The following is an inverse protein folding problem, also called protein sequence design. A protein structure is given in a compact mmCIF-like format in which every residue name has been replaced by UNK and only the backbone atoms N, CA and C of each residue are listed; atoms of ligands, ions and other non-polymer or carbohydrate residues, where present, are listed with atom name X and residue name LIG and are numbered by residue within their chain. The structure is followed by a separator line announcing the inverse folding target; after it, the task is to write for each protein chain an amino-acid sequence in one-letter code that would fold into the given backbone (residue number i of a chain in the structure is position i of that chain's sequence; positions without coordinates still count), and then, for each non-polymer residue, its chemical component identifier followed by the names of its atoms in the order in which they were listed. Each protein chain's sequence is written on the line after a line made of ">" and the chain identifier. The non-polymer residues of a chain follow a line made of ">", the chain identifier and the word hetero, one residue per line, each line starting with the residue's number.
data_IF_803795183729
#
_entry.id   IF_803795183729
#
_cell.length_a   1.000
_cell.length_b   1.000
_cell.length_c   1.000
_cell.angle_alpha   90.00
_cell.angle_beta   90.00
_cell.angle_gamma   90.00
#
_symmetry.space_group_name_H-M   'P 1'
#
loop_
_entity.id
_entity.type
_entity.pdbx_description
1 polymer ?
#
# COMPACT_ATOMS: atom_id res chain seq x y z
N UNK A 1 -3.09 14.55 -0.30
CA UNK A 1 -3.43 15.01 0.87
C UNK A 1 -5.15 15.71 0.56
N UNK A 2 -5.74 15.99 -0.28
CA UNK A 2 -7.12 16.30 -0.89
C UNK A 2 -8.27 15.17 -0.22
N UNK A 3 -7.87 13.50 -0.27
CA UNK A 3 -9.03 12.75 -0.08
C UNK A 3 -8.65 12.26 1.57
N UNK A 4 -7.64 12.64 2.11
CA UNK A 4 -7.75 12.93 3.50
C UNK A 4 -8.78 13.49 4.18
N UNK A 5 -9.11 14.95 3.87
CA UNK A 5 -10.25 15.57 4.10
C UNK A 5 -11.92 15.03 4.05
N UNK A 6 -12.07 14.20 2.55
CA UNK A 6 -12.94 13.10 2.51
C UNK A 6 -13.97 12.19 3.54
N UNK A 7 -12.44 11.48 3.70
CA UNK A 7 -12.17 10.68 4.67
C UNK A 7 -12.41 11.11 5.84
N UNK A 8 -11.70 12.01 6.49
CA UNK A 8 -12.32 12.76 7.93
C UNK A 8 -13.97 13.51 7.28
N UNK A 9 -14.53 13.79 6.70
CA UNK A 9 -16.03 14.20 6.34
C UNK A 9 -16.68 13.01 6.14
N UNK A 10 -16.42 11.92 6.09
CA UNK A 10 -17.11 10.87 5.56
C UNK A 10 -17.20 10.33 7.46
N UNK A 11 -16.44 10.63 8.22
CA UNK A 11 -16.06 9.48 9.88
C UNK A 11 -16.79 11.39 10.62
N UNK A 12 -17.16 12.33 9.51
CA UNK A 12 -17.82 13.41 10.41
C UNK A 12 -16.96 13.70 11.58
N UNK A 13 -15.77 13.53 11.39
CA UNK A 13 -14.73 14.58 12.15
C UNK A 13 -13.52 15.02 11.31
N UNK A 14 -13.83 16.46 11.00
CA UNK A 14 -13.17 17.23 10.12
C UNK A 14 -11.92 18.40 11.03
N UNK A 15 -12.51 18.25 12.30
CA UNK A 15 -11.64 19.33 13.07
C UNK A 15 -10.59 18.12 13.69
N UNK A 16 -10.99 16.66 14.36
CA UNK A 16 -10.15 15.72 15.33
C UNK A 16 -8.55 15.68 14.38
N UNK A 17 -7.94 15.06 15.00
CA UNK A 17 -6.17 14.62 14.25
C UNK A 17 -6.56 13.30 14.22
N UNK A 18 -6.07 13.18 12.85
CA UNK A 18 -6.09 11.94 12.20
C UNK A 18 -4.96 11.16 12.33
N UNK A 19 -4.69 10.01 11.94
CA UNK A 19 -3.16 9.65 11.67
C UNK A 19 -3.83 8.62 10.25
N UNK A 20 -3.10 8.74 9.48
CA UNK A 20 -2.93 8.01 8.60
C UNK A 20 -1.79 7.79 8.05
N UNK A 21 -1.78 6.15 7.72
CA UNK A 21 -0.46 5.03 7.52
C UNK A 21 -0.52 4.53 6.63
N UNK A 22 0.64 4.25 5.87
CA UNK A 22 0.57 3.49 4.73
C UNK A 22 1.94 2.25 4.97
N UNK A 23 1.83 1.23 4.98
CA UNK A 23 2.57 0.07 4.94
C UNK A 23 3.22 -0.62 3.22
N UNK A 24 4.32 -0.72 3.08
CA UNK A 24 4.05 -1.04 1.84
C UNK A 24 5.52 -2.22 1.79
N UNK A 25 5.76 -3.11 1.10
CA UNK A 25 7.30 -3.66 0.90
C UNK A 25 7.44 -5.40 0.58
N UNK A 26 8.21 -5.70 0.52
CA UNK A 26 8.16 -7.07 -0.34
C UNK A 26 9.09 -8.17 0.90
N UNK A 27 8.97 -9.23 0.61
CA UNK A 27 9.43 -10.43 1.23
C UNK A 27 10.04 -11.60 0.38
N UNK A 28 11.33 -12.08 0.53
CA UNK A 28 11.95 -12.87 0.10
C UNK A 28 12.49 -13.62 0.50
N UNK A 29 12.01 -15.17 0.61
CA UNK A 29 12.46 -16.32 1.05
C UNK A 29 13.31 -17.16 0.72
N UNK A 30 14.24 -17.84 1.35
CA UNK A 30 15.61 -18.01 1.13
C UNK A 30 15.21 -19.46 -0.08
N UNK A 31 13.55 -20.01 -0.20
CA UNK A 31 13.59 -20.54 -1.43
C UNK A 31 13.10 -20.22 -1.88
N UNK A 32 13.14 -18.82 -2.50
CA UNK A 32 12.60 -18.01 -3.76
C UNK A 32 11.38 -17.63 -3.61
N UNK A 33 10.21 -18.00 -2.53
CA UNK A 33 8.71 -17.70 -2.68
C UNK A 33 9.29 -16.03 -2.20
N UNK A 34 8.54 -15.26 -3.04
CA UNK A 34 8.60 -13.78 -2.28
C UNK A 34 7.03 -13.68 -2.66
N UNK A 35 6.91 -12.63 -1.42
CA UNK A 35 5.76 -12.12 -1.04
C UNK A 35 5.72 -10.48 -0.99
N UNK A 36 4.47 -9.74 -1.35
CA UNK A 36 4.64 -7.97 -1.33
C UNK A 36 3.01 -7.98 -0.67
N UNK A 37 3.27 -6.89 0.11
CA UNK A 37 1.72 -6.10 0.62
C UNK A 37 2.09 -4.61 0.42
N UNK A 38 0.58 -3.92 0.79
CA UNK A 38 0.38 -2.39 0.15
C UNK A 38 -0.35 -2.71 0.96
N UNK A 39 -0.55 -1.72 1.76
CA UNK A 39 -1.71 -1.35 2.97
C UNK A 39 -1.62 0.25 3.25
N UNK A 40 -2.93 0.70 3.45
CA UNK A 40 -3.24 2.08 4.50
C UNK A 40 -3.64 1.80 5.18
N UNK A 41 -4.00 2.43 6.33
CA UNK A 41 -4.63 2.51 7.75
C UNK A 41 -5.48 3.63 8.08
N UNK A 42 -6.53 4.27 8.56
CA UNK A 42 -7.10 5.55 8.93
C UNK A 42 -7.29 5.14 10.40
N UNK A 43 -6.13 5.71 11.69
CA UNK A 43 -6.57 6.21 12.74
C UNK A 43 -6.76 4.09 13.43
N UNK A 44 -5.61 3.92 12.95
CA UNK A 44 -4.86 2.26 13.04
C UNK A 44 -5.83 1.24 12.71
N UNK A 45 -6.84 2.15 11.71
CA UNK A 45 -7.71 1.06 11.46
C UNK A 45 -7.52 0.84 9.73
N UNK A 46 -7.72 -1.08 9.64
CA UNK A 46 -7.43 -1.00 7.77
C UNK A 46 -8.27 -0.54 6.94
N UNK A 47 -7.88 0.06 6.22
CA UNK A 47 -8.76 1.46 5.54
C UNK A 47 -8.68 0.80 3.78
N UNK A 48 -7.80 0.08 3.61
CA UNK A 48 -7.41 -0.18 1.69
C UNK A 48 -5.98 -0.79 1.74
N UNK A 49 -5.66 -2.32 1.06
CA UNK A 49 -5.09 -2.85 0.88
C UNK A 49 -5.25 -3.39 -0.41
N UNK A 50 -3.66 -3.65 -1.20
CA UNK A 50 -3.64 -3.94 -2.51
C UNK A 50 -3.85 -5.58 -2.49
N UNK A 51 -4.59 -6.07 -3.25
CA UNK A 51 -4.58 -7.49 -3.93
C UNK A 51 -3.37 -7.66 -5.40
N UNK A 52 -2.74 -8.02 -5.21
CA UNK A 52 -1.47 -8.70 -6.23
C UNK A 52 -1.97 -9.70 -6.71
N UNK A 53 -2.52 -10.41 -6.55
CA UNK A 53 -3.71 -12.02 -7.55
C UNK A 53 -4.55 -11.24 -8.09
N UNK A 54 -6.20 -10.22 -7.31
CA UNK A 54 -6.23 -9.66 -7.74
C UNK A 54 -5.51 -8.12 -8.26
N UNK A 55 -5.16 -8.22 -9.50
CA UNK A 55 -4.55 -6.66 -9.13
C UNK A 55 -5.78 -5.29 -9.22
N UNK A 56 -5.65 -4.96 -8.01
CA UNK A 56 -7.04 -4.08 -7.52
C UNK A 56 -6.35 -3.56 -5.99
N UNK A 57 -7.33 -2.13 -5.67
CA UNK A 57 -7.46 -1.49 -4.56
C UNK A 57 -8.46 -2.44 -3.78
N UNK A 58 -8.63 -3.31 -2.89
CA UNK A 58 -9.58 -3.79 -1.69
C UNK A 58 -9.64 -2.91 -0.49
N UNK A 59 -10.73 -2.36 -0.63
CA UNK A 59 -11.50 -1.47 0.63
C UNK A 59 -11.66 -2.16 1.87
N UNK A 60 -10.92 -2.06 2.71
CA UNK A 60 -11.53 -3.04 3.94
C UNK A 60 -12.75 -1.83 5.15
N UNK A 61 -12.69 -0.72 5.35
CA UNK A 61 -13.59 0.60 5.69
C UNK A 61 -14.13 1.32 4.44
N UNK A 62 -15.63 1.31 4.19
CA UNK A 62 -16.19 2.04 3.17
C UNK A 62 -15.43 3.19 2.62
N UNK A 63 -14.82 3.99 3.48
CA UNK A 63 -14.05 5.60 3.33
C UNK A 63 -13.13 4.98 2.33
N UNK A 64 -12.56 4.32 2.26
CA UNK A 64 -11.33 3.47 1.31
C UNK A 64 -12.19 3.49 -0.35
N UNK A 65 -13.21 3.29 -0.14
CA UNK A 65 -13.80 3.81 -1.88
C UNK A 65 -13.38 4.82 -2.33
N UNK A 66 -13.48 6.32 -1.44
CA UNK A 66 -12.71 7.16 -2.11
C UNK A 66 -11.78 7.78 -2.99
N UNK A 67 -10.35 7.27 -1.89
CA UNK A 67 -9.25 6.65 -2.02
C UNK A 67 -9.09 5.91 -3.63
N UNK A 68 -9.40 4.13 -3.39
CA UNK A 68 -9.40 3.48 -4.16
C UNK A 68 -10.30 3.88 -5.45
N UNK A 69 -11.06 4.39 -5.95
CA UNK A 69 -11.70 5.09 -7.03
C UNK A 69 -10.33 6.12 -7.72
N UNK A 70 -9.64 7.51 -6.90
CA UNK A 70 -9.12 7.89 -7.24
C UNK A 70 -7.01 7.43 -7.60
N UNK A 71 -7.15 6.55 -6.94
CA UNK A 71 -5.82 5.71 -7.40
C UNK A 71 -6.02 4.88 -8.36
N UNK A 72 -6.90 4.22 -8.81
CA UNK A 72 -7.22 3.18 -9.54
C UNK A 72 -7.26 4.50 -11.11
N UNK A 73 -8.10 5.41 -11.18
CA UNK A 73 -8.15 6.14 -12.10
C UNK A 73 -6.91 6.67 -12.42
N UNK A 74 -5.88 7.25 -11.34
CA UNK A 74 -4.60 7.49 -11.72
C UNK A 74 -3.59 6.38 -11.93
N UNK A 75 -4.18 5.47 -12.15
CA UNK A 75 -2.84 4.48 -12.65
C UNK A 75 -1.73 3.63 -11.61
N UNK A 76 -2.25 4.23 -10.30
CA UNK A 76 -1.41 3.36 -9.27
C UNK A 76 -1.37 1.72 -9.23
N UNK A 77 -2.48 1.13 -9.57
CA UNK A 77 -2.62 -0.11 -9.55
C UNK A 77 -1.34 -1.07 -10.44
N UNK A 78 -1.25 -0.19 -11.95
CA UNK A 78 -0.04 -1.06 -12.25
C UNK A 78 1.57 -0.68 -11.68
N UNK A 79 1.50 0.90 -11.08
CA UNK A 79 2.76 1.13 -10.52
C UNK A 79 2.90 -0.13 -8.64
N UNK A 80 1.82 0.11 -8.25
CA UNK A 80 2.08 -1.25 -7.16
C UNK A 80 2.19 -2.29 -7.52
N UNK A 81 1.46 -2.92 -8.73
CA UNK A 81 1.74 -4.09 -9.21
C UNK A 81 3.68 -4.59 -9.46
N UNK A 82 3.73 -3.29 -10.35
CA UNK A 82 5.56 -3.48 -10.79
C UNK A 82 6.55 -3.53 -9.66
N UNK A 83 6.08 -2.47 -8.69
CA UNK A 83 6.83 -2.30 -7.48
C UNK A 83 6.98 -3.55 -6.70
N UNK A 84 5.75 -4.24 -6.30
CA UNK A 84 5.99 -5.40 -5.29
C UNK A 84 6.67 -6.59 -6.59
N UNK A 85 6.21 -6.70 -7.20
CA UNK A 85 6.24 -8.21 -8.17
C UNK A 85 8.39 -8.24 -8.67
N UNK A 86 8.78 -6.77 -8.92
CA UNK A 86 9.78 -6.34 -9.47
C UNK A 86 10.95 -5.77 -8.48
N UNK A 87 10.57 -3.76 -8.44
CA UNK A 87 11.60 -3.18 -8.24
C UNK A 87 11.66 -3.45 -6.64
N UNK A 88 11.05 -3.83 -5.80
CA UNK A 88 10.93 -4.16 -4.31
C UNK A 88 12.15 -5.52 -4.06
N UNK A 89 11.67 -6.63 -5.10
CA UNK A 89 12.81 -7.78 -4.72
C UNK A 89 13.51 -7.85 -5.11
N UNK A 90 14.04 -6.76 -6.83
CA UNK A 90 15.28 -6.61 -7.16
C UNK A 90 16.40 -6.00 -5.69
N UNK A 91 15.40 -4.63 -5.88
CA UNK A 91 16.35 -3.99 -4.52
C UNK A 91 16.78 -4.77 -3.28
N UNK A 92 16.10 -5.41 -2.69
CA UNK A 92 16.08 -6.56 -1.60
C UNK A 92 17.17 -7.58 -1.95
N UNK A 93 17.42 -8.20 -3.14
CA UNK A 93 18.10 -8.76 -3.49
C UNK A 93 19.83 -7.99 -3.43
N UNK A 94 19.46 -6.83 -3.89
CA UNK A 94 20.71 -6.16 -4.23
C UNK A 94 21.68 -5.55 -2.63
N UNK A 95 20.50 -4.88 -1.72
CA UNK A 95 20.92 -4.97 -0.56
C UNK A 95 21.38 -6.05 0.39
N UNK A 96 20.94 -7.35 0.21
CA UNK A 96 21.21 -8.16 0.90
C UNK A 96 23.05 -8.67 0.28
N UNK A 97 23.27 -8.64 -1.07
CA UNK A 97 24.51 -8.89 -1.53
C UNK A 97 25.47 -8.04 -1.36
N UNK A 98 25.38 -6.79 -1.14
CA UNK A 98 25.99 -5.57 -0.57
C UNK A 98 26.42 -5.73 0.84
N UNK A 99 25.32 -6.28 1.75
CA UNK A 99 26.03 -6.32 3.46
C UNK A 99 26.83 -7.84 3.72
N UNK A 100 26.27 -8.85 2.60
CA UNK A 100 27.62 -10.30 2.32
C UNK A 100 28.65 -9.64 1.62
N UNK A 101 29.15 -8.68 0.86
CA UNK A 101 30.75 -7.90 0.40
C UNK A 101 31.28 -7.38 1.55
N UNK A 102 30.97 -6.59 2.65
CA UNK A 102 31.53 -5.41 3.59
C UNK A 102 31.08 -6.41 4.91
#
# INVERSE_FOLDING_TARGET
>A
MEYLRDIMAYHKDVTGLHVFSGDYGCEVCKNGVTNGFWRYDYDDRPLVEFDKEIPAFITKDPAGDIIKKKWEAEGSVIQAKEYLEKTCIENLKKYRDYKKAN
#
